data_IF_893748441358
#
_entry.id   IF_893748441358
#
_cell.length_a   1.000
_cell.length_b   1.000
_cell.length_c   1.000
_cell.angle_alpha   90.00
_cell.angle_beta   90.00
_cell.angle_gamma   90.00
#
_symmetry.space_group_name_H-M   'P 1'
#
loop_
_entity.id
_entity.type
_entity.pdbx_description
1 polymer ?
#
# COMPACT_ATOMS: atom_id res chain seq x y z
N UNK A 1 -21.64 -63.08 28.93
CA UNK A 1 -20.53 -63.00 30.01
C UNK A 1 -20.11 -61.67 30.38
N UNK A 2 -19.45 -61.10 31.54
CA UNK A 2 -19.06 -60.30 32.05
C UNK A 2 -18.66 -59.06 31.43
N UNK A 3 -19.18 -57.51 31.22
CA UNK A 3 -18.49 -56.50 31.58
C UNK A 3 -17.15 -56.83 31.75
N UNK A 4 -16.60 -55.09 31.15
CA UNK A 4 -15.50 -54.25 31.90
C UNK A 4 -15.71 -52.77 31.38
N UNK A 5 -16.34 -52.29 32.30
CA UNK A 5 -15.99 -50.85 32.24
C UNK A 5 -15.21 -49.89 32.70
N UNK A 6 -14.13 -49.39 31.99
CA UNK A 6 -13.17 -48.29 32.98
C UNK A 6 -13.10 -46.79 32.51
N UNK A 7 -13.88 -46.27 33.25
CA UNK A 7 -14.15 -44.79 33.34
C UNK A 7 -12.67 -44.39 33.96
N UNK A 8 -12.21 -43.38 34.12
CA UNK A 8 -11.45 -42.54 34.65
C UNK A 8 -10.47 -41.85 33.75
N UNK A 9 -9.90 -40.92 33.73
CA UNK A 9 -10.21 -39.49 34.37
C UNK A 9 -9.40 -37.84 33.81
N UNK A 10 -10.60 -37.44 33.99
CA UNK A 10 -9.66 -35.99 33.46
C UNK A 10 -8.51 -35.33 34.84
N UNK A 11 -7.78 -34.03 34.13
CA UNK A 11 -7.18 -33.62 35.21
C UNK A 11 -7.29 -32.30 33.88
N UNK A 12 -8.08 -31.29 34.43
CA UNK A 12 -8.14 -30.14 35.38
C UNK A 12 -6.87 -29.05 35.35
N UNK A 13 -7.93 -27.90 34.83
CA UNK A 13 -7.29 -26.76 34.76
C UNK A 13 -6.50 -26.11 35.04
N UNK A 14 -5.40 -25.92 35.03
CA UNK A 14 -4.42 -24.58 35.76
C UNK A 14 -4.51 -23.22 35.84
N UNK A 15 -5.09 -22.74 36.35
CA UNK A 15 -5.46 -21.44 36.15
C UNK A 15 -4.45 -20.40 36.69
N UNK A 16 -3.49 -19.49 36.29
CA UNK A 16 -3.27 -18.52 36.79
C UNK A 16 -2.55 -17.78 36.62
N UNK A 17 -3.43 -17.21 37.45
CA UNK A 17 -3.81 -15.87 37.46
C UNK A 17 -2.01 -14.45 37.94
N UNK A 18 -1.59 -14.40 37.06
CA UNK A 18 -0.84 -13.06 37.67
C UNK A 18 -1.59 -11.95 36.69
N UNK A 19 -1.94 -11.07 38.65
CA UNK A 19 -2.11 -10.01 38.98
C UNK A 19 -0.69 -9.01 38.72
N UNK A 20 -0.40 -8.09 37.84
CA UNK A 20 0.66 -7.45 37.86
C UNK A 20 -0.05 -5.68 38.49
N UNK A 21 1.41 -5.51 39.00
CA UNK A 21 0.54 -3.68 40.05
C UNK A 21 0.10 -3.12 38.92
N UNK A 22 -1.05 -2.22 39.47
CA UNK A 22 -1.16 -0.61 39.11
C UNK A 22 -0.39 0.19 39.16
N UNK A 23 0.73 0.75 38.73
CA UNK A 23 1.70 1.78 39.06
C UNK A 23 1.32 2.96 38.47
N UNK A 24 0.93 3.95 39.33
CA UNK A 24 0.84 5.23 39.49
C UNK A 24 0.87 6.12 38.29
N UNK A 25 0.18 6.60 38.27
CA UNK A 25 0.02 8.43 37.15
C UNK A 25 0.97 9.05 37.70
N UNK A 26 2.32 9.35 36.59
CA UNK A 26 2.54 10.42 36.68
C UNK A 26 2.22 11.69 35.75
N UNK A 27 2.14 12.47 35.92
CA UNK A 27 1.52 14.15 35.84
C UNK A 27 2.68 14.96 34.95
N UNK A 28 3.02 14.87 33.57
CA UNK A 28 4.18 16.15 33.60
C UNK A 28 3.02 17.36 32.96
N UNK A 29 3.74 18.34 33.28
CA UNK A 29 3.15 19.92 33.25
C UNK A 29 3.32 20.43 31.60
N UNK A 30 2.29 21.06 31.52
CA UNK A 30 2.54 22.05 30.38
C UNK A 30 3.10 23.09 30.15
N UNK A 31 4.08 23.25 29.71
CA UNK A 31 4.64 24.48 29.70
C UNK A 31 4.28 25.17 28.47
N UNK A 32 3.81 26.33 29.09
CA UNK A 32 3.15 26.98 28.05
C UNK A 32 4.28 28.50 27.84
N UNK A 33 4.81 28.45 26.64
CA UNK A 33 5.71 29.13 25.89
C UNK A 33 5.03 30.03 25.26
N UNK A 34 4.89 31.60 25.84
CA UNK A 34 4.02 33.20 25.46
C UNK A 34 5.76 33.51 24.23
N UNK A 35 5.55 33.19 22.99
CA UNK A 35 6.46 34.66 22.48
C UNK A 35 5.78 35.43 21.69
N UNK A 36 5.52 36.36 22.57
CA UNK A 36 5.35 37.82 21.79
C UNK A 36 5.64 38.33 20.46
N UNK A 37 4.32 38.50 19.49
CA UNK A 37 4.79 39.28 18.74
C UNK A 37 5.24 40.48 18.64
N UNK A 38 6.39 40.56 18.04
CA UNK A 38 7.46 41.83 17.96
C UNK A 38 6.85 42.55 16.74
N UNK A 39 6.25 43.34 16.31
CA UNK A 39 5.89 44.11 15.65
C UNK A 39 7.52 45.11 15.20
N UNK A 40 8.05 45.30 14.25
CA UNK A 40 8.93 46.19 13.90
C UNK A 40 8.81 46.58 12.31
N UNK A 41 8.14 47.82 12.32
CA UNK A 41 8.33 48.35 11.17
C UNK A 41 9.88 49.69 10.83
N UNK A 42 10.49 49.15 9.61
CA UNK A 42 11.85 50.34 9.88
C UNK A 42 11.49 50.75 8.34
N UNK A 43 11.61 51.80 8.21
CA UNK A 43 11.76 52.60 6.84
C UNK A 43 12.99 52.87 6.27
N UNK A 44 13.56 53.09 5.27
CA UNK A 44 14.56 53.26 4.01
C UNK A 44 15.40 54.25 4.49
N UNK A 45 16.62 54.00 4.17
CA UNK A 45 17.06 54.92 3.27
C UNK A 45 18.03 54.23 2.00
N UNK A 46 17.55 54.62 0.91
CA UNK A 46 18.42 54.54 -0.35
C UNK A 46 20.07 55.27 -0.29
N UNK A 47 20.83 54.18 -0.22
CA UNK A 47 22.57 55.01 -0.35
C UNK A 47 22.58 54.21 -1.66
N UNK A 48 23.02 55.93 -3.08
CA UNK A 48 23.65 55.11 -4.17
C UNK A 48 24.79 55.17 -3.84
N UNK A 49 25.45 54.29 -4.49
CA UNK A 49 26.86 53.57 -4.78
C UNK A 49 27.43 53.27 -5.95
N UNK A 50 27.61 54.81 -7.16
CA UNK A 50 28.15 54.78 -8.17
C UNK A 50 29.90 53.57 -8.02
N UNK A 51 29.91 52.72 -8.75
CA UNK A 51 31.12 51.72 -9.10
C UNK A 51 31.20 51.16 -10.24
N UNK A 52 31.77 52.45 -10.90
CA UNK A 52 32.83 52.43 -12.44
C UNK A 52 33.24 50.59 -12.46
N UNK A 53 32.88 50.27 -13.28
CA UNK A 53 33.34 48.88 -13.31
C UNK A 53 33.37 48.60 -15.04
N UNK A 54 34.69 48.28 -15.61
CA UNK A 54 35.65 48.17 -16.91
C UNK A 54 34.64 47.18 -17.91
N UNK A 55 34.32 47.27 -18.90
CA UNK A 55 33.58 46.68 -19.76
C UNK A 55 34.57 45.37 -20.36
N UNK A 56 34.10 44.39 -19.78
CA UNK A 56 35.38 43.09 -20.71
C UNK A 56 34.56 42.89 -21.54
N UNK A 57 34.36 43.04 -22.64
CA UNK A 57 33.31 42.64 -23.76
C UNK A 57 34.06 40.97 -24.32
N UNK A 58 33.75 39.89 -23.40
CA UNK A 58 33.80 38.48 -24.07
C UNK A 58 32.51 38.05 -24.79
N UNK A 59 32.48 37.93 -25.70
CA UNK A 59 31.80 37.68 -26.67
C UNK A 59 31.41 35.68 -26.09
N UNK A 60 30.38 34.92 -26.00
CA UNK A 60 29.79 34.06 -26.28
C UNK A 60 29.35 33.58 -27.54
N UNK A 61 30.00 32.71 -28.28
CA UNK A 61 29.03 32.33 -29.72
C UNK A 61 28.28 31.68 -29.24
N UNK A 62 26.96 31.82 -29.99
CA UNK A 62 25.73 30.48 -29.37
C UNK A 62 26.40 29.41 -30.09
N UNK A 63 26.67 28.30 -29.55
CA UNK A 63 26.40 26.70 -30.43
C UNK A 63 25.94 25.89 -30.93
N UNK A 64 25.08 26.51 -31.42
CA UNK A 64 23.29 26.11 -32.36
C UNK A 64 23.80 24.35 -32.25
N UNK A 65 24.19 23.53 -31.44
CA UNK A 65 23.68 21.90 -31.44
C UNK A 65 22.23 21.95 -31.22
N UNK A 66 21.86 21.97 -32.36
CA UNK A 66 20.45 21.13 -32.93
C UNK A 66 20.78 20.02 -33.18
N UNK A 67 21.17 18.68 -31.80
CA UNK A 67 20.73 17.62 -31.78
C UNK A 67 19.29 16.95 -31.38
N UNK A 68 18.66 17.21 -32.57
CA UNK A 68 17.22 16.78 -32.88
C UNK A 68 17.53 14.96 -31.89
N UNK A 69 16.74 14.84 -31.44
CA UNK A 69 17.15 13.28 -30.89
C UNK A 69 15.91 12.26 -31.67
N UNK A 70 16.61 11.62 -32.42
CA UNK A 70 16.21 10.95 -33.52
C UNK A 70 15.25 9.96 -33.01
N UNK A 71 13.62 10.06 -32.94
CA UNK A 71 12.53 9.78 -32.62
C UNK A 71 12.78 8.37 -33.40
N UNK A 72 13.00 7.53 -32.74
CA UNK A 72 13.14 5.81 -33.35
C UNK A 72 11.75 5.73 -32.66
N UNK A 73 10.58 5.77 -34.02
CA UNK A 73 9.70 5.23 -33.42
C UNK A 73 9.72 3.23 -33.11
N UNK A 74 10.20 3.18 -31.68
CA UNK A 74 10.23 1.55 -31.66
C UNK A 74 8.94 1.09 -32.39
N UNK A 75 8.31 0.83 -33.62
CA UNK A 75 7.32 -0.12 -33.94
C UNK A 75 7.10 -1.63 -32.95
N UNK A 76 7.44 -1.62 -31.53
CA UNK A 76 6.86 -2.53 -30.77
C UNK A 76 5.50 -2.85 -31.15
N UNK A 77 4.82 -3.69 -31.36
CA UNK A 77 3.71 -3.88 -31.04
C UNK A 77 2.77 -4.07 -29.71
N UNK A 78 2.78 -3.09 -28.86
CA UNK A 78 2.31 -3.13 -27.27
C UNK A 78 1.21 -2.64 -27.52
N UNK A 79 0.04 -4.05 -27.43
CA UNK A 79 -1.29 -4.21 -27.67
C UNK A 79 -1.43 -4.01 -26.13
N UNK A 80 -2.24 -3.06 -26.14
CA UNK A 80 -2.55 -2.50 -24.42
C UNK A 80 -3.39 -3.87 -24.01
N UNK A 81 -2.48 -4.03 -22.72
CA UNK A 81 -2.77 -5.32 -21.58
C UNK A 81 -4.18 -4.84 -21.12
N UNK A 82 -5.23 -5.93 -22.09
CA UNK A 82 -6.92 -5.89 -21.51
C UNK A 82 -6.82 -5.95 -19.94
N UNK A 83 -6.90 -5.49 -18.66
CA UNK A 83 -6.91 -6.34 -17.44
C UNK A 83 -8.43 -5.95 -16.91
N UNK A 84 -8.74 -7.05 -16.30
CA UNK A 84 -10.19 -6.85 -15.70
C UNK A 84 -10.69 -6.02 -14.76
N UNK A 85 -11.32 -5.03 -15.48
CA UNK A 85 -11.80 -4.20 -14.40
C UNK A 85 -12.96 -4.48 -13.33
N UNK A 86 -12.98 -3.94 -12.38
CA UNK A 86 -13.76 -4.28 -10.87
C UNK A 86 -14.82 -3.04 -10.09
N UNK A 87 -15.65 -3.44 -10.00
CA UNK A 87 -16.39 -2.73 -9.34
C UNK A 87 -16.32 -2.58 -7.37
N UNK A 88 -17.12 -1.62 -6.94
CA UNK A 88 -17.00 -1.73 -5.51
C UNK A 88 -18.18 -2.75 -5.19
N UNK A 89 -19.19 -3.20 -5.93
CA UNK A 89 -20.01 -4.60 -5.82
C UNK A 89 -19.10 -5.73 -5.80
N UNK A 90 -18.40 -5.38 -6.88
CA UNK A 90 -17.66 -7.29 -7.21
C UNK A 90 -17.06 -7.18 -6.08
N UNK A 91 -16.05 -6.50 -5.76
CA UNK A 91 -15.15 -6.32 -4.70
C UNK A 91 -15.90 -6.51 -3.19
N UNK A 92 -17.10 -6.16 -2.65
CA UNK A 92 -17.62 -5.77 -1.51
C UNK A 92 -18.70 -7.46 -1.31
N UNK A 93 -18.83 -7.91 -2.55
CA UNK A 93 -19.42 -9.56 -2.81
C UNK A 93 -18.43 -10.88 -2.11
N UNK A 94 -17.25 -10.41 -2.29
CA UNK A 94 -15.98 -11.09 -2.15
C UNK A 94 -15.97 -11.40 -0.68
N UNK A 95 -16.13 -9.76 -0.52
CA UNK A 95 -15.47 -10.04 1.36
C UNK A 95 -16.31 -11.38 2.11
N UNK A 96 -15.63 -11.89 3.20
CA UNK A 96 -16.33 -12.65 3.91
C UNK A 96 -17.32 -11.95 4.91
N UNK A 97 -18.47 -12.14 4.71
CA UNK A 97 -19.79 -11.33 5.42
C UNK A 97 -19.88 -12.02 6.60
N UNK A 98 -20.03 -11.15 7.55
CA UNK A 98 -20.00 -11.60 8.84
C UNK A 98 -21.13 -12.53 9.48
N UNK A 99 -22.12 -12.76 8.62
CA UNK A 99 -23.31 -13.35 8.58
C UNK A 99 -23.47 -14.74 8.61
N UNK A 100 -22.83 -15.83 10.15
CA UNK A 100 -22.57 -17.24 9.68
C UNK A 100 -23.88 -18.18 9.10
N UNK A 101 -24.67 -17.49 8.75
CA UNK A 101 -26.06 -18.45 8.06
C UNK A 101 -25.44 -18.19 6.30
N UNK A 102 -25.13 -17.70 6.10
CA UNK A 102 -24.99 -17.23 4.35
C UNK A 102 -23.93 -18.30 4.06
N UNK A 103 -24.41 -19.59 3.05
CA UNK A 103 -23.58 -20.16 2.10
C UNK A 103 -22.74 -19.25 0.81
N UNK A 104 -22.40 -18.33 1.35
CA UNK A 104 -21.46 -17.66 0.41
C UNK A 104 -20.51 -18.18 -0.71
N UNK A 105 -21.30 -18.56 -1.71
CA UNK A 105 -20.19 -19.31 -3.07
C UNK A 105 -19.26 -17.48 -3.48
N UNK A 106 -18.40 -17.88 -2.33
CA UNK A 106 -17.22 -16.73 -2.69
C UNK A 106 -16.36 -16.93 -3.97
N UNK A 107 -16.63 -15.79 -4.84
CA UNK A 107 -14.98 -16.18 -5.73
C UNK A 107 -14.21 -15.37 -4.76
N UNK A 108 -12.85 -16.56 -4.97
CA UNK A 108 -11.64 -16.55 -4.24
C UNK A 108 -10.66 -15.37 -5.46
N UNK A 109 -10.97 -14.53 -4.31
CA UNK A 109 -10.40 -13.18 -4.93
C UNK A 109 -9.21 -12.53 -3.83
N UNK A 110 -8.09 -12.19 -4.23
CA UNK A 110 -7.03 -11.55 -3.68
C UNK A 110 -6.83 -10.34 -3.39
N UNK A 111 -7.50 -9.71 -2.95
CA UNK A 111 -6.87 -8.21 -2.64
C UNK A 111 -6.07 -7.57 -2.32
N UNK A 112 -5.38 -6.69 -3.57
CA UNK A 112 -3.61 -6.18 -3.14
C UNK A 112 -3.95 -4.70 -2.98
N UNK A 113 -3.26 -4.38 -1.73
CA UNK A 113 -3.04 -2.69 -1.60
C UNK A 113 -2.13 -2.07 -2.33
N UNK A 114 -1.71 -1.48 -3.26
CA UNK A 114 -0.28 -1.04 -3.90
C UNK A 114 0.32 0.55 -2.98
N UNK A 115 -0.76 1.01 -2.34
CA UNK A 115 -0.06 2.13 -1.24
C UNK A 115 0.55 2.18 -0.35
N UNK A 116 1.95 3.15 -0.20
CA UNK A 116 2.65 3.31 0.54
C UNK A 116 2.33 3.36 1.55
N UNK A 117 2.96 2.56 3.17
CA UNK A 117 3.00 2.46 4.35
C UNK A 117 2.22 3.56 4.98
N UNK A 118 2.57 4.81 5.00
CA UNK A 118 1.68 5.90 5.67
C UNK A 118 0.79 5.99 5.43
N UNK A 119 0.06 6.32 3.70
CA UNK A 119 -0.96 6.07 3.72
C UNK A 119 -2.32 5.10 4.25
N UNK A 120 -1.55 3.52 4.38
CA UNK A 120 -2.45 2.50 5.52
C UNK A 120 -2.72 3.27 6.27
N UNK A 121 -1.59 3.85 7.34
CA UNK A 121 -1.45 3.77 8.65
C UNK A 121 -2.88 5.31 8.85
N UNK A 122 -3.13 5.99 7.86
CA UNK A 122 -4.07 7.14 7.82
C UNK A 122 -5.21 6.51 7.86
N UNK A 123 -5.87 5.95 6.83
CA UNK A 123 -6.98 5.14 6.17
C UNK A 123 -7.32 4.16 6.30
N UNK A 124 -6.32 3.08 6.76
CA UNK A 124 -6.46 1.88 6.66
C UNK A 124 -6.85 0.68 5.64
N UNK A 125 -7.17 -0.58 5.66
CA UNK A 125 -7.05 -0.90 4.54
C UNK A 125 -8.32 -1.43 4.22
N UNK A 126 -8.47 -2.41 2.74
CA UNK A 126 -9.86 -3.07 2.81
C UNK A 126 -10.05 -4.33 3.47
N UNK A 127 -10.87 -4.88 4.28
CA UNK A 127 -10.68 -5.98 4.88
C UNK A 127 -9.96 -6.97 3.92
N UNK A 128 -9.26 -7.80 4.87
CA UNK A 128 -8.68 -9.21 3.97
C UNK A 128 -7.55 -9.15 2.71
N UNK A 129 -7.23 -7.67 2.49
CA UNK A 129 -6.48 -7.11 1.68
C UNK A 129 -4.70 -7.03 1.99
N UNK A 130 -3.93 -7.33 1.08
CA UNK A 130 -2.70 -7.50 1.27
C UNK A 130 -1.71 -6.25 1.01
N UNK A 131 -1.10 -5.59 1.39
CA UNK A 131 0.03 -4.92 1.30
C UNK A 131 1.09 -4.90 0.42
N UNK A 132 1.29 -4.53 -0.60
CA UNK A 132 2.88 -4.61 -1.74
C UNK A 132 2.93 -3.22 -2.37
N UNK A 133 3.84 -2.51 -1.45
CA UNK A 133 4.05 -0.82 -1.68
C UNK A 133 4.13 -0.96 -3.08
N UNK A 134 4.02 -0.65 -4.30
CA UNK A 134 4.32 -0.51 -5.66
C UNK A 134 5.40 0.61 -5.93
N UNK A 135 5.14 1.89 -4.99
CA UNK A 135 5.93 3.10 -5.21
C UNK A 135 7.14 3.33 -4.39
N UNK A 136 7.38 2.38 -3.54
CA UNK A 136 8.95 1.94 -3.08
C UNK A 136 9.02 0.99 -3.35
N UNK A 137 8.55 -0.23 -3.62
CA UNK A 137 9.07 -1.64 -3.71
C UNK A 137 8.23 -2.05 -5.46
N UNK A 138 9.15 -1.79 -6.47
CA UNK A 138 8.63 -1.42 -7.58
C UNK A 138 8.99 -2.78 -8.06
N UNK A 139 10.09 -3.25 -7.85
CA UNK A 139 10.43 -4.75 -8.09
C UNK A 139 10.23 -5.27 -7.88
N UNK A 140 9.06 -5.70 -6.13
CA UNK A 140 8.41 -6.48 -5.40
C UNK A 140 7.36 -8.12 -6.64
N UNK A 141 7.26 -7.68 -7.72
CA UNK A 141 6.22 -8.70 -8.09
C UNK A 141 7.27 -9.53 -8.92
N UNK A 142 8.01 -8.92 -9.42
CA UNK A 142 9.59 -9.61 -10.29
C UNK A 142 10.19 -10.78 -8.97
N UNK A 143 10.01 -10.41 -7.65
CA UNK A 143 11.30 -11.28 -6.81
C UNK A 143 10.50 -12.82 -6.75
N UNK A 144 11.41 -13.57 -6.11
CA UNK A 144 11.16 -15.17 -6.25
C UNK A 144 10.12 -14.94 -5.12
N UNK A 145 9.54 -16.62 -5.01
CA UNK A 145 8.87 -16.39 -3.79
C UNK A 145 8.92 -16.53 -2.23
N UNK A 146 10.49 -16.72 -2.39
CA UNK A 146 11.07 -16.71 -1.10
C UNK A 146 11.75 -15.72 -0.49
N UNK A 147 12.49 -14.74 -1.35
CA UNK A 147 12.89 -13.18 -1.07
C UNK A 147 11.26 -12.47 -0.77
N UNK A 148 10.17 -12.31 -1.71
CA UNK A 148 9.19 -12.08 -1.69
C UNK A 148 8.70 -12.41 0.47
N UNK A 149 8.58 -13.89 0.74
CA UNK A 149 8.18 -14.21 1.65
C UNK A 149 9.31 -13.12 3.18
N UNK A 150 10.51 -13.53 2.34
CA UNK A 150 11.76 -12.81 3.46
C UNK A 150 11.25 -11.10 4.02
N UNK A 151 11.03 -10.54 2.69
CA UNK A 151 10.78 -9.09 2.90
C UNK A 151 9.39 -8.60 2.64
N UNK A 152 8.11 -9.12 2.76
CA UNK A 152 7.02 -9.23 3.42
C UNK A 152 6.34 -9.74 4.24
N UNK A 153 7.24 -10.70 4.78
CA UNK A 153 6.15 -11.64 6.13
C UNK A 153 5.36 -12.58 5.07
N UNK A 154 4.44 -12.89 4.68
CA UNK A 154 3.73 -13.65 3.76
C UNK A 154 3.87 -14.09 2.70
N UNK A 155 3.67 -15.37 2.13
CA UNK A 155 3.75 -15.69 0.78
C UNK A 155 3.25 -15.13 -0.58
N UNK A 156 4.07 -14.68 -1.39
CA UNK A 156 3.90 -14.54 -2.37
C UNK A 156 2.60 -15.08 -2.93
N UNK A 157 1.74 -13.96 -3.33
CA UNK A 157 0.48 -14.53 -3.70
C UNK A 157 0.15 -14.74 -5.13
N UNK A 158 -0.34 -15.48 -5.56
CA UNK A 158 -0.82 -16.04 -6.89
C UNK A 158 0.25 -17.12 -7.60
N UNK A 159 1.02 -17.75 -6.51
CA UNK A 159 1.97 -18.39 -6.98
C UNK A 159 1.85 -20.14 -6.40
N UNK A 160 2.35 -21.22 -7.15
CA UNK A 160 2.09 -22.57 -6.96
C UNK A 160 2.50 -22.89 -5.38
N UNK A 161 3.24 -21.97 -5.08
CA UNK A 161 4.12 -22.47 -3.49
C UNK A 161 3.30 -21.35 -2.55
N UNK A 162 2.20 -20.25 -2.47
CA UNK A 162 1.07 -19.96 -1.78
C UNK A 162 0.20 -20.21 -1.29
N UNK A 163 -0.12 -20.68 0.18
CA UNK A 163 -1.36 -20.95 0.74
C UNK A 163 -2.60 -21.42 -0.34
N UNK A 164 -2.85 -22.62 -0.67
CA UNK A 164 -4.24 -23.14 -1.39
C UNK A 164 -4.72 -22.01 -2.57
N UNK A 165 -4.25 -21.39 -2.96
CA UNK A 165 -4.33 -20.11 -3.42
C UNK A 165 -4.46 -19.71 -4.87
N UNK A 166 -3.47 -20.92 -5.34
CA UNK A 166 -3.36 -21.02 -6.82
C UNK A 166 -4.31 -20.65 -8.01
N UNK A 167 -5.26 -20.49 -7.43
CA UNK A 167 -6.41 -20.04 -8.89
C UNK A 167 -7.16 -18.87 -8.37
N UNK A 168 -6.54 -18.49 -7.32
CA UNK A 168 -7.54 -16.41 -6.92
C UNK A 168 -7.56 -16.18 -8.19
N UNK A 169 -8.01 -15.62 -8.49
CA UNK A 169 -8.09 -13.56 -9.42
C UNK A 169 -7.46 -13.15 -8.43
N UNK A 170 -6.20 -12.16 -8.56
CA UNK A 170 -5.79 -10.84 -8.01
C UNK A 170 -6.41 -9.40 -8.42
N UNK A 171 -6.72 -8.72 -7.33
CA UNK A 171 -7.49 -7.35 -7.65
C UNK A 171 -6.55 -6.21 -7.26
N UNK A 172 -6.19 -5.79 -8.03
CA UNK A 172 -4.75 -4.64 -7.29
C UNK A 172 -6.31 -3.45 -7.41
N UNK A 173 -6.04 -2.42 -6.36
CA UNK A 173 -6.34 -1.17 -6.15
C UNK A 173 -5.43 0.03 -5.64
N UNK A 174 -5.75 1.26 -5.36
CA UNK A 174 -4.83 2.09 -4.66
C UNK A 174 -5.67 3.01 -3.72
N UNK A 175 -5.03 4.47 -3.81
CA UNK A 175 -5.68 5.40 -3.85
C UNK A 175 -6.93 5.92 -4.93
N UNK A 176 -6.61 5.97 -5.89
CA UNK A 176 -7.65 6.78 -6.86
C UNK A 176 -7.45 5.83 -8.20
N UNK A 177 -6.96 4.62 -8.41
CA UNK A 177 -6.52 3.70 -9.24
C UNK A 177 -5.65 3.58 -10.73
N UNK A 178 -4.92 5.13 -10.48
CA UNK A 178 -3.45 5.20 -11.17
C UNK A 178 -2.61 4.33 -10.94
N UNK A 179 -2.06 4.45 -9.85
CA UNK A 179 -0.96 2.66 -8.97
C UNK A 179 -1.41 1.53 -9.48
N UNK A 180 -2.92 1.48 -9.39
CA UNK A 180 -3.42 -0.71 -9.49
C UNK A 180 -3.22 -0.53 -10.56
N UNK A 181 -3.42 0.09 -12.01
CA UNK A 181 -3.14 0.03 -13.50
C UNK A 181 -1.89 -0.86 -13.42
N UNK A 182 -0.96 0.17 -12.96
CA UNK A 182 0.67 -0.03 -13.09
C UNK A 182 0.85 -1.22 -12.20
N UNK A 183 0.55 -1.45 -10.85
CA UNK A 183 0.77 -2.75 -10.90
C UNK A 183 0.39 -4.24 -11.17
N UNK A 184 -0.37 -3.69 -11.92
CA UNK A 184 -1.25 -5.22 -13.33
C UNK A 184 -0.18 -5.21 -13.70
N UNK A 185 -0.05 -4.26 -14.32
CA UNK A 185 0.63 -4.80 -15.63
C UNK A 185 2.38 -4.90 -15.46
N UNK A 186 2.84 -4.72 -14.31
CA UNK A 186 3.85 -5.10 -13.80
C UNK A 186 3.79 -6.76 -13.47
N UNK A 187 2.62 -7.02 -12.80
CA UNK A 187 2.04 -8.42 -12.24
C UNK A 187 2.23 -9.32 -13.74
N UNK A 188 1.59 -8.76 -14.60
CA UNK A 188 1.45 -9.65 -16.21
C UNK A 188 3.11 -9.71 -16.52
N UNK A 189 3.78 -8.38 -16.63
CA UNK A 189 5.14 -9.10 -16.64
C UNK A 189 5.48 -9.25 -15.91
N UNK A 190 5.81 -9.44 -14.78
CA UNK A 190 6.59 -10.48 -14.18
C UNK A 190 5.59 -12.09 -14.06
N UNK A 191 4.95 -12.38 -15.07
CA UNK A 191 4.75 -13.88 -15.70
C UNK A 191 3.55 -14.48 -14.92
N UNK A 192 2.72 -13.43 -13.86
CA UNK A 192 1.25 -13.21 -13.86
C UNK A 192 0.36 -14.21 -14.85
N UNK A 193 -0.63 -14.65 -14.78
CA UNK A 193 -1.41 -15.08 -15.89
C UNK A 193 -2.17 -13.66 -16.01
N UNK A 194 -2.58 -13.02 -17.22
CA UNK A 194 -3.13 -12.02 -17.30
C UNK A 194 -4.73 -12.22 -16.97
N UNK A 195 -5.29 -13.25 -17.66
CA UNK A 195 -6.73 -13.53 -17.25
C UNK A 195 -7.39 -13.26 -15.92
N UNK A 196 -5.95 -13.82 -14.61
CA UNK A 196 -6.30 -13.77 -13.30
C UNK A 196 -5.87 -12.02 -12.74
N UNK A 197 -5.08 -11.31 -13.44
CA UNK A 197 -4.99 -10.10 -12.72
C UNK A 197 -6.41 -9.35 -13.23
N UNK A 198 -6.62 -8.33 -12.03
CA UNK A 198 -7.67 -7.48 -12.04
C UNK A 198 -7.31 -6.09 -11.81
N UNK A 199 -7.88 -5.14 -11.91
CA UNK A 199 -7.80 -3.91 -11.07
C UNK A 199 -9.39 -3.03 -10.78
N UNK A 200 -9.19 -2.45 -9.71
CA UNK A 200 -10.36 -2.11 -9.27
C UNK A 200 -10.02 -0.61 -9.08
N UNK A 201 -10.44 0.35 -10.10
CA UNK A 201 -9.57 1.67 -10.80
C UNK A 201 -11.00 2.68 -10.04
N UNK A 202 -11.95 2.46 -9.13
CA UNK A 202 -12.48 3.19 -8.00
C UNK A 202 -11.89 3.46 -6.93
N UNK A 203 -10.82 2.45 -6.46
CA UNK A 203 -9.68 2.05 -5.60
C UNK A 203 -10.54 2.97 -4.22
N UNK A 204 -9.71 3.23 -3.38
CA UNK A 204 -10.41 3.92 -1.76
C UNK A 204 -11.31 5.05 -2.36
N UNK A 205 -11.06 5.91 -2.81
CA UNK A 205 -12.14 6.77 -2.84
C UNK A 205 -13.16 6.26 -3.00
N UNK A 206 -13.79 5.60 -4.29
CA UNK A 206 -14.77 4.82 -4.45
C UNK A 206 -15.02 4.17 -3.45
N UNK A 207 -14.62 3.20 -2.62
CA UNK A 207 -14.88 2.51 -1.25
C UNK A 207 -15.59 2.86 -0.27
N UNK A 208 -14.84 4.52 0.00
CA UNK A 208 -15.06 5.41 1.26
C UNK A 208 -16.27 5.87 0.58
N UNK A 209 -16.77 6.39 -0.77
CA UNK A 209 -17.90 7.14 -1.51
C UNK A 209 -19.27 6.42 -1.06
N UNK A 210 -18.60 4.94 -1.39
CA UNK A 210 -19.80 3.72 -1.37
C UNK A 210 -20.36 3.25 0.22
N UNK A 211 -19.43 4.08 1.24
CA UNK A 211 -19.67 3.49 2.76
C UNK A 211 -18.79 1.57 3.01
N UNK A 212 -17.77 2.08 1.82
CA UNK A 212 -17.10 0.31 2.29
C UNK A 212 -16.83 0.46 3.27
N UNK A 213 -16.71 -0.66 4.55
CA UNK A 213 -16.05 -1.12 5.46
C UNK A 213 -14.04 -0.92 5.61
N UNK A 214 -13.81 -0.11 6.69
CA UNK A 214 -12.28 -0.64 6.68
C UNK A 214 -11.52 -1.18 7.47
N UNK A 215 -10.57 -2.00 7.56
CA UNK A 215 -9.76 -2.15 9.20
C UNK A 215 -8.46 -1.17 8.87
N UNK A 216 -8.15 -1.31 10.42
CA UNK A 216 -7.04 -0.62 10.87
C UNK A 216 -5.63 -1.18 10.12
N UNK A 217 -4.52 -1.04 9.50
CA UNK A 217 -3.23 -1.86 9.12
C UNK A 217 -2.58 -1.49 10.49
N UNK A 218 -2.01 -2.81 10.90
CA UNK A 218 -1.25 -3.17 12.03
C UNK A 218 0.11 -3.22 11.64
N UNK A 219 0.30 -3.17 10.16
CA UNK A 219 1.94 -2.85 9.53
C UNK A 219 2.85 -4.16 9.68
N UNK A 220 4.07 -4.41 8.89
CA UNK A 220 4.13 -5.57 8.62
C UNK A 220 4.51 -5.78 10.15
N UNK A 221 4.00 -7.17 10.58
CA UNK A 221 5.15 -8.03 12.14
C UNK A 221 6.38 -7.80 12.14
N UNK A 222 7.14 -7.19 12.59
CA UNK A 222 8.83 -7.28 13.10
C UNK A 222 9.35 -8.11 14.20
#
# INVERSE_FOLDING_TARGET
MFSNRMALRLPSKISCSAQYRLISTRRLRTISVSTAVAKRTFTTPLKACSSLYSQSTYNPRPFSNSSQPSQRSFSGDAQPLSLKEYKFEDIQSSLPQEDPTSPSSKPNIILIDVREPPELEATGIIPTALSIPIGSQTDAMFLTPDEFLTRFGFPKPGTEGGDNNTKAKMVFYCKAGIRARTAGELAVRAGYDADRIGVYDGSILDWERNGGKTERWDGPEM
#
